data_IF_541146767993
#
_entry.id   IF_541146767993
#
_cell.length_a   1.000
_cell.length_b   1.000
_cell.length_c   1.000
_cell.angle_alpha   90.00
_cell.angle_beta   90.00
_cell.angle_gamma   90.00
#
_symmetry.space_group_name_H-M   'P 1'
#
loop_
_entity.id
_entity.type
_entity.pdbx_description
1 polymer ?
#
# COMPACT_ATOMS: atom_id res chain seq x y z
N UNK A 1 22.04 -16.04 -21.42
CA UNK A 1 20.18 -16.14 -21.80
C UNK A 1 19.80 -14.93 -21.44
N UNK A 2 19.35 -14.04 -21.79
CA UNK A 2 18.28 -12.47 -21.57
C UNK A 2 17.46 -12.72 -20.90
N UNK A 3 16.97 -12.57 -19.93
CA UNK A 3 15.85 -12.51 -18.94
C UNK A 3 15.22 -11.46 -19.42
N UNK A 4 14.11 -10.93 -20.32
CA UNK A 4 13.68 -10.06 -20.40
C UNK A 4 12.64 -9.61 -18.93
N UNK A 5 13.13 -8.22 -19.01
CA UNK A 5 12.70 -8.40 -17.63
C UNK A 5 11.31 -7.88 -17.79
N UNK A 6 10.84 -8.43 -16.67
CA UNK A 6 8.95 -8.46 -16.81
C UNK A 6 9.20 -7.14 -16.23
N UNK A 7 8.66 -5.99 -16.74
CA UNK A 7 7.85 -4.84 -16.54
C UNK A 7 6.71 -4.71 -15.18
N UNK A 8 6.74 -4.46 -14.07
CA UNK A 8 5.47 -4.23 -13.23
C UNK A 8 4.02 -3.75 -13.85
N UNK A 9 3.56 -4.17 -13.78
CA UNK A 9 1.92 -3.96 -14.45
C UNK A 9 1.21 -3.24 -12.80
N UNK A 10 1.33 -2.06 -13.08
CA UNK A 10 -0.05 -1.68 -12.05
C UNK A 10 -1.10 -1.07 -12.51
N UNK A 11 -2.18 -1.09 -11.49
CA UNK A 11 -3.34 -1.25 -12.10
C UNK A 11 -3.94 -0.24 -11.23
N UNK A 12 -5.68 -0.09 -11.16
CA UNK A 12 -6.30 0.77 -10.15
C UNK A 12 -6.54 -0.47 -9.05
N UNK A 13 -6.28 0.10 -8.19
CA UNK A 13 -6.45 -0.55 -6.67
C UNK A 13 -7.99 0.34 -6.36
N UNK A 14 -8.69 -0.61 -5.68
CA UNK A 14 -9.78 -0.72 -5.33
C UNK A 14 -9.47 -0.83 -3.33
N UNK A 15 -10.01 -0.02 -3.02
CA UNK A 15 -10.25 0.03 -1.38
C UNK A 15 -11.31 0.55 -0.66
N UNK A 16 -11.54 0.08 0.61
CA UNK A 16 -12.65 0.48 1.89
C UNK A 16 -11.20 1.53 2.29
N UNK A 17 -11.91 3.09 2.34
CA UNK A 17 -11.09 4.19 3.14
C UNK A 17 -12.01 4.11 4.58
N UNK A 18 -11.89 3.82 5.87
CA UNK A 18 -12.69 4.18 7.11
C UNK A 18 -11.49 5.07 7.93
N UNK A 19 -12.50 6.26 8.22
CA UNK A 19 -11.77 7.21 8.93
C UNK A 19 -12.69 7.09 10.07
N UNK A 20 -12.27 6.28 11.54
CA UNK A 20 -12.47 6.39 12.80
C UNK A 20 -11.74 6.74 14.24
N UNK A 21 -12.00 6.77 15.25
CA UNK A 21 -11.06 7.07 16.47
C UNK A 21 -9.85 5.96 16.31
N UNK A 22 -8.80 6.34 16.69
CA UNK A 22 -7.70 5.21 16.86
C UNK A 22 -8.02 4.26 17.74
N UNK A 23 -8.64 3.83 18.29
CA UNK A 23 -8.93 2.99 19.58
C UNK A 23 -9.55 1.40 18.77
N UNK A 24 -10.52 2.42 17.69
CA UNK A 24 -11.38 1.59 16.91
C UNK A 24 -10.66 0.81 16.37
N UNK A 25 -10.23 1.55 15.12
CA UNK A 25 -9.47 1.00 14.31
C UNK A 25 -8.12 -0.19 14.86
N UNK A 26 -7.58 0.08 15.75
CA UNK A 26 -6.50 -0.66 16.37
C UNK A 26 -7.59 -1.86 17.71
N UNK A 27 -8.57 -1.37 17.76
CA UNK A 27 -9.14 -3.16 18.51
C UNK A 27 -10.03 -4.00 16.70
N UNK A 28 -10.26 -3.25 15.96
CA UNK A 28 -10.70 -3.83 14.72
C UNK A 28 -10.35 -5.20 14.28
N UNK A 29 -10.80 -6.45 13.34
CA UNK A 29 -10.26 -7.23 13.24
C UNK A 29 -10.84 -7.50 11.43
N UNK A 30 -9.82 -7.79 10.62
CA UNK A 30 -9.93 -7.29 9.64
C UNK A 30 -10.03 -8.90 9.17
N UNK A 31 -10.91 -8.97 7.65
CA UNK A 31 -10.94 -10.41 7.52
C UNK A 31 -9.69 -10.81 6.49
N UNK A 32 -9.28 -12.15 7.04
CA UNK A 32 -8.45 -13.03 6.37
C UNK A 32 -7.72 -12.40 4.53
N UNK A 33 -6.47 -12.25 4.67
CA UNK A 33 -6.58 -11.96 2.35
C UNK A 33 -6.47 -10.42 2.70
N UNK A 34 -7.63 -9.54 3.31
CA UNK A 34 -6.81 -8.30 3.80
C UNK A 34 -5.58 -7.24 3.83
N UNK A 35 -5.46 -6.39 3.63
CA UNK A 35 -4.13 -5.82 3.87
C UNK A 35 -4.62 -4.33 4.32
N UNK A 36 -4.14 -4.27 5.84
CA UNK A 36 -4.70 -2.81 6.11
C UNK A 36 -3.47 -1.90 5.99
N UNK A 37 -4.10 -0.67 5.67
CA UNK A 37 -2.60 0.09 5.78
C UNK A 37 -3.30 1.19 6.86
N UNK A 38 -2.66 1.98 7.75
CA UNK A 38 -2.90 2.52 8.69
C UNK A 38 -2.06 3.55 8.04
N UNK A 39 -2.98 4.88 7.23
CA UNK A 39 -2.36 6.19 6.79
C UNK A 39 -2.67 7.01 7.45
N UNK A 40 -3.01 7.21 8.68
CA UNK A 40 -3.31 7.93 9.83
C UNK A 40 -3.67 7.30 10.65
N UNK A 41 -3.47 7.96 12.63
CA UNK A 41 -3.78 7.54 13.32
C UNK A 41 -5.35 7.31 13.07
N UNK A 42 -6.02 7.96 12.97
CA UNK A 42 -7.48 7.64 12.49
C UNK A 42 -8.06 7.43 10.90
N UNK A 43 -6.92 6.65 10.47
CA UNK A 43 -7.36 6.31 9.47
C UNK A 43 -6.73 5.06 8.40
N UNK A 44 -7.25 4.00 7.98
CA UNK A 44 -7.12 3.23 7.45
C UNK A 44 -7.92 2.60 5.73
N UNK A 45 -6.67 2.25 4.95
CA UNK A 45 -7.48 1.69 3.99
C UNK A 45 -6.98 0.42 3.79
N UNK A 46 -7.94 -0.24 3.65
CA UNK A 46 -8.19 -2.06 3.63
C UNK A 46 -8.13 -2.25 1.78
N UNK A 47 -7.53 -3.40 1.35
CA UNK A 47 -7.45 -3.47 0.29
C UNK A 47 -7.61 -5.34 0.35
N UNK A 48 -7.94 -6.19 -0.84
CA UNK A 48 -9.78 -5.61 -1.40
C UNK A 48 -10.41 -4.82 -0.61
N UNK A 49 -11.30 -4.29 -0.78
CA UNK A 49 -12.29 -4.10 -0.29
C UNK A 49 -13.71 -4.36 -0.08
N UNK A 50 -13.78 -4.45 1.53
CA UNK A 50 -14.75 -5.13 2.63
C UNK A 50 -15.73 -4.69 1.33
N UNK A 51 -16.75 -6.37 1.74
CA UNK A 51 -18.13 -6.19 1.45
C UNK A 51 -19.03 -5.33 2.56
N UNK A 52 -18.64 -5.73 3.58
CA UNK A 52 -19.84 -5.52 5.38
C UNK A 52 -18.35 -4.64 6.10
N UNK A 53 -18.28 -3.36 5.80
CA UNK A 53 -17.20 -2.68 6.43
C UNK A 53 -18.05 -2.65 7.87
N UNK A 54 -16.81 -2.58 9.03
CA UNK A 54 -17.81 -2.88 10.79
C UNK A 54 -16.76 -2.74 11.33
N UNK A 55 -16.99 -1.16 11.78
CA UNK A 55 -15.90 -0.73 13.03
C UNK A 55 -16.93 -0.25 14.29
N UNK A 56 -16.62 -0.58 15.44
CA UNK A 56 -17.02 -0.21 16.48
C UNK A 56 -16.91 1.50 16.95
N UNK A 57 -17.59 2.27 16.24
CA UNK A 57 -17.19 3.89 16.23
C UNK A 57 -18.46 4.08 15.31
N UNK A 58 -19.76 5.01 15.92
CA UNK A 58 -20.84 5.32 16.05
C UNK A 58 -20.59 6.47 14.53
N UNK A 59 -19.54 7.48 14.85
CA UNK A 59 -18.91 8.42 13.70
C UNK A 59 -17.99 7.90 13.11
N UNK A 60 -17.93 6.55 12.64
CA UNK A 60 -17.09 6.32 11.38
C UNK A 60 -17.41 6.49 10.18
N UNK A 61 -16.52 7.31 9.28
CA UNK A 61 -16.60 6.99 7.83
C UNK A 61 -16.23 5.78 7.42
N UNK A 62 -17.01 5.32 6.17
CA UNK A 62 -16.97 4.65 5.61
C UNK A 62 -17.03 4.58 4.07
N UNK A 63 -16.24 4.51 3.39
CA UNK A 63 -16.12 4.61 1.65
C UNK A 63 -15.40 4.09 1.11
N UNK A 64 -16.43 3.53 -0.28
CA UNK A 64 -15.18 2.96 -1.44
C UNK A 64 -14.48 3.75 -1.63
N UNK A 65 -13.27 3.66 -1.79
CA UNK A 65 -12.42 4.37 -2.54
C UNK A 65 -11.24 3.90 -3.67
N UNK A 66 -10.63 4.36 -4.79
CA UNK A 66 -10.99 3.80 -6.32
C UNK A 66 -9.40 4.68 -6.91
N UNK A 67 -8.83 5.99 -5.58
CA UNK A 67 -8.24 7.01 -5.91
C UNK A 67 -6.65 6.81 -5.52
N UNK A 68 -6.40 4.84 -6.00
CA UNK A 68 -4.67 4.74 -5.63
C UNK A 68 -4.60 3.53 -6.98
N UNK A 69 -3.15 3.70 -7.84
CA UNK A 69 -2.62 2.61 -8.57
C UNK A 69 -1.64 1.81 -7.71
N UNK A 70 -1.47 0.96 -8.19
CA UNK A 70 -0.60 -0.28 -7.55
C UNK A 70 -0.26 -1.70 -8.16
N UNK A 71 0.57 -2.26 -7.50
CA UNK A 71 0.73 -3.61 -7.83
C UNK A 71 1.63 -4.32 -6.92
N UNK A 72 1.97 -5.62 -7.00
CA UNK A 72 2.73 -6.76 -6.53
C UNK A 72 3.92 -6.93 -7.00
N UNK A 73 5.09 -6.45 -6.47
CA UNK A 73 6.38 -6.47 -7.23
C UNK A 73 6.66 -7.19 -6.26
N UNK A 74 8.23 -8.30 -7.08
CA UNK A 74 9.44 -8.89 -6.63
C UNK A 74 10.32 -8.30 -5.20
N UNK A 75 10.18 -8.60 -3.90
CA UNK A 75 10.68 -7.61 -2.90
C UNK A 75 11.86 -7.76 -2.80
N UNK A 76 12.78 -8.55 -3.81
CA UNK A 76 14.49 -8.23 -4.38
C UNK A 76 14.45 -7.05 -5.50
N UNK A 77 13.00 -6.70 -6.47
CA UNK A 77 13.52 -5.97 -6.89
C UNK A 77 13.02 -4.26 -6.88
N UNK A 78 12.07 -4.45 -5.29
CA UNK A 78 11.52 -3.22 -4.76
C UNK A 78 13.08 -2.22 -3.59
N UNK A 79 13.64 -3.70 -3.27
CA UNK A 79 14.51 -3.20 -2.33
C UNK A 79 15.50 -2.66 -3.53
N UNK A 80 15.80 -2.96 -4.13
CA UNK A 80 17.21 -2.48 -5.28
C UNK A 80 16.82 -1.35 -5.51
N UNK A 81 15.48 -0.85 -5.91
CA UNK A 81 14.81 0.74 -5.80
C UNK A 81 15.20 1.42 -4.74
N UNK A 82 14.04 1.10 -3.43
CA UNK A 82 13.64 1.40 -2.32
C UNK A 82 15.03 1.39 -1.71
N UNK A 83 16.39 0.78 -1.70
CA UNK A 83 17.68 0.96 -1.18
C UNK A 83 18.10 2.58 -1.22
N UNK A 84 18.35 2.67 -2.92
CA UNK A 84 18.68 4.37 -3.35
C UNK A 84 18.12 4.76 -3.11
N UNK A 85 16.63 5.04 -3.69
CA UNK A 85 15.67 6.15 -3.59
C UNK A 85 15.10 6.50 -2.04
N UNK A 86 15.51 5.61 -0.78
CA UNK A 86 14.79 5.54 0.44
C UNK A 86 16.09 6.10 1.31
N UNK A 87 15.18 7.94 1.59
CA UNK A 87 15.63 8.33 2.66
C UNK A 87 15.17 8.04 3.65
N UNK A 88 14.24 7.23 4.06
CA UNK A 88 14.12 6.70 5.49
C UNK A 88 14.08 5.17 5.80
N UNK A 89 14.26 5.30 7.23
CA UNK A 89 14.50 3.34 7.34
C UNK A 89 13.51 2.91 6.94
N UNK A 90 13.68 1.53 5.98
CA UNK A 90 12.89 0.58 5.79
C UNK A 90 12.13 -0.56 7.07
N UNK A 91 10.90 -0.66 7.12
CA UNK A 91 10.41 -1.54 8.44
C UNK A 91 11.63 -2.90 7.77
N UNK A 92 12.18 -3.46 9.08
CA UNK A 92 12.80 -5.13 9.25
C UNK A 92 12.31 -6.13 9.39
N UNK A 93 10.65 -5.91 10.26
CA UNK A 93 9.27 -6.68 10.81
C UNK A 93 8.72 -7.55 9.01
N UNK A 94 8.11 -8.04 8.96
CA UNK A 94 7.37 -8.35 7.46
C UNK A 94 6.17 -9.32 8.33
N UNK A 95 5.18 -9.04 8.25
CA UNK A 95 4.47 -8.13 7.27
C UNK A 95 4.60 -6.70 7.75
N UNK A 96 4.49 -5.76 7.07
CA UNK A 96 4.79 -4.26 7.86
C UNK A 96 4.18 -3.48 6.42
N UNK A 97 3.31 -2.29 7.13
CA UNK A 97 3.05 -0.95 6.12
C UNK A 97 4.40 0.35 6.61
N UNK A 98 4.50 0.53 5.46
CA UNK A 98 5.22 1.79 5.96
C UNK A 98 4.79 3.02 4.41
N UNK A 99 5.12 4.21 4.51
CA UNK A 99 4.37 4.95 3.54
C UNK A 99 5.63 6.41 3.63
N UNK A 100 5.46 6.84 2.86
CA UNK A 100 6.74 8.01 2.45
C UNK A 100 7.24 8.47 0.91
N UNK A 101 7.91 9.87 0.70
CA UNK A 101 8.48 9.74 -0.63
C UNK A 101 9.51 8.35 -0.91
N UNK A 102 9.20 8.41 -2.21
CA UNK A 102 10.31 7.72 -2.90
C UNK A 102 10.52 8.05 -3.79
N UNK A 103 11.96 8.67 -4.57
CA UNK A 103 12.05 8.99 -5.82
C UNK A 103 11.20 9.67 -6.84
N UNK A 104 10.61 10.52 -5.31
CA UNK A 104 9.86 12.08 -6.15
C UNK A 104 8.18 11.70 -6.03
N UNK A 105 7.65 10.04 -5.61
CA UNK A 105 6.56 10.01 -5.53
C UNK A 105 6.36 9.47 -3.82
N UNK A 106 5.13 9.98 -3.75
CA UNK A 106 4.24 9.11 -2.26
C UNK A 106 3.89 8.23 -2.34
N UNK A 107 4.66 7.19 -1.59
CA UNK A 107 4.35 5.90 -1.87
C UNK A 107 3.67 5.42 -0.50
N UNK A 108 2.56 4.32 -0.80
CA UNK A 108 2.62 3.08 0.19
C UNK A 108 2.71 1.98 -0.25
N UNK A 109 3.47 1.48 0.87
CA UNK A 109 4.25 0.22 0.81
C UNK A 109 3.63 -1.11 1.83
N UNK A 110 3.37 -1.97 1.39
CA UNK A 110 3.26 -3.33 2.48
C UNK A 110 4.14 -4.64 2.01
N UNK A 111 4.85 -4.53 2.74
CA UNK A 111 6.18 -5.46 2.63
C UNK A 111 5.64 -7.09 2.80
N UNK A 112 6.14 -7.92 2.38
CA UNK A 112 5.75 -9.41 2.53
C UNK A 112 7.16 -9.91 2.47
N UNK A 113 7.59 -11.15 2.95
CA UNK A 113 8.89 -11.46 2.89
C UNK A 113 9.09 -12.16 1.09
N UNK A 114 8.15 -12.09 -0.08
CA UNK A 114 8.67 -12.24 -1.39
C UNK A 114 8.07 -11.03 -2.52
N UNK A 115 6.99 -10.33 -2.08
CA UNK A 115 6.84 -9.13 -2.65
C UNK A 115 6.55 -8.08 -1.75
N UNK A 116 6.60 -6.86 -2.47
CA UNK A 116 5.73 -5.58 -1.61
C UNK A 116 5.01 -5.29 -2.68
N UNK A 117 3.69 -4.89 -2.42
CA UNK A 117 2.62 -4.18 -2.51
C UNK A 117 3.38 -2.69 -2.14
N UNK A 118 2.57 -2.05 -3.79
CA UNK A 118 3.61 -0.86 -4.37
C UNK A 118 1.88 -0.13 -4.31
N UNK A 119 1.50 1.04 -3.66
CA UNK A 119 0.69 2.05 -3.90
C UNK A 119 1.00 3.68 -4.21
N UNK A 120 0.48 4.25 -5.05
CA UNK A 120 0.38 5.67 -5.11
C UNK A 120 -0.51 6.19 -5.96
N UNK A 121 -1.21 7.57 -5.14
CA UNK A 121 -1.88 8.38 -5.78
C UNK A 121 -2.40 8.45 -7.43
N UNK A 122 -3.31 8.63 -7.59
CA UNK A 122 -3.68 8.42 -9.22
C UNK A 122 -3.29 9.54 -9.99
N UNK A 123 -3.32 10.75 -9.06
CA UNK A 123 -2.61 11.99 -9.49
C UNK A 123 -1.22 12.04 -9.71
N UNK A 124 -0.33 11.29 -9.26
CA UNK A 124 1.09 10.85 -10.21
C UNK A 124 1.47 9.93 -10.45
N UNK A 125 0.30 8.93 -10.47
CA UNK A 125 0.64 7.34 -11.32
C UNK A 125 1.83 6.99 -12.24
N UNK A 126 1.19 8.04 -13.38
CA UNK A 126 1.82 8.19 -14.90
C UNK A 126 3.66 8.21 -14.48
N UNK A 127 4.82 8.69 -13.31
CA UNK A 127 5.42 8.49 -12.67
C UNK A 127 6.05 7.00 -12.37
N UNK A 128 5.04 6.06 -11.79
CA UNK A 128 5.35 5.00 -11.00
C UNK A 128 6.03 3.95 -12.06
N UNK A 129 5.94 3.92 -13.41
CA UNK A 129 5.88 2.39 -14.35
C UNK A 129 7.42 2.68 -14.78
N UNK A 130 7.89 4.15 -14.84
CA UNK A 130 9.31 3.41 -14.71
C UNK A 130 10.38 3.73 -13.76
N UNK A 131 10.04 3.89 -12.29
CA UNK A 131 10.74 3.79 -11.43
C UNK A 131 10.98 2.12 -11.22
N UNK A 132 10.74 0.92 -10.93
CA UNK A 132 10.68 -0.05 -10.56
C UNK A 132 10.80 -0.98 -11.81
N UNK A 133 12.00 -0.47 -12.38
CA UNK A 133 12.39 -1.99 -14.14
C UNK A 133 13.82 -2.48 -13.34
N UNK A 134 13.68 -3.46 -13.63
CA UNK A 134 14.55 -4.35 -13.37
C UNK A 134 15.79 -4.17 -14.72
#
# INVERSE_FOLDING_TARGET
MTRTARVPVFERVHTTRIVATPAALDAARWPAGHIALRTAADEVLITPPLAEPKVADEHAIVLADSSFFGGWIAAALALTVLERECEWELPRARPAFAQGMVAGLPLKLWFESERVLVLVAGAVWPGLGGRFVA
#
